data_IF_152038409842
#
_entry.id   IF_152038409842
#
_cell.length_a   1.000
_cell.length_b   1.000
_cell.length_c   1.000
_cell.angle_alpha   90.00
_cell.angle_beta   90.00
_cell.angle_gamma   90.00
#
_symmetry.space_group_name_H-M   'P 1'
#
loop_
_entity.id
_entity.type
_entity.pdbx_description
1 polymer ?
#
# COMPACT_ATOMS: atom_id res chain seq x y z
N UNK A 1 14.25 -5.95 -3.08
CA UNK A 1 13.35 -5.84 -4.40
C UNK A 1 14.17 -4.83 -5.27
N UNK A 2 13.67 -3.35 -4.70
CA UNK A 2 14.27 -2.74 -4.82
C UNK A 2 15.68 -2.00 -5.07
N UNK A 3 17.23 -2.92 -4.24
CA UNK A 3 18.10 -3.05 -4.13
C UNK A 3 18.67 -3.41 -5.44
N UNK A 4 18.25 -3.78 -6.20
CA UNK A 4 18.61 -4.27 -7.49
C UNK A 4 18.15 -3.74 -9.00
N UNK A 5 17.92 -2.21 -8.39
CA UNK A 5 17.77 -1.27 -9.46
C UNK A 5 18.57 0.03 -8.71
N UNK A 6 18.87 0.13 -7.38
CA UNK A 6 19.92 1.07 -7.21
C UNK A 6 20.10 0.90 -5.59
N UNK A 7 20.37 2.42 -5.04
CA UNK A 7 20.98 2.32 -3.35
C UNK A 7 19.36 2.48 -3.11
N UNK A 8 18.98 1.88 -2.13
CA UNK A 8 17.40 1.59 -1.78
C UNK A 8 17.44 2.15 -0.09
N UNK A 9 16.76 2.77 0.21
CA UNK A 9 16.71 2.89 1.84
C UNK A 9 15.31 2.63 2.56
N UNK A 10 14.80 2.49 3.36
CA UNK A 10 13.76 2.48 4.48
C UNK A 10 13.13 3.21 5.39
N UNK A 11 12.11 3.57 6.02
CA UNK A 11 12.03 3.81 6.92
C UNK A 11 11.13 2.86 7.56
N UNK A 12 11.34 2.91 8.48
CA UNK A 12 9.99 2.34 9.86
C UNK A 12 10.09 3.00 11.28
N UNK A 13 8.41 3.28 11.62
CA UNK A 13 8.69 4.04 12.90
C UNK A 13 8.70 2.80 14.07
N UNK A 14 8.45 1.50 13.69
CA UNK A 14 9.10 0.24 14.92
C UNK A 14 10.49 -0.19 14.68
N UNK A 15 11.08 0.34 15.77
CA UNK A 15 12.65 -0.01 16.04
C UNK A 15 12.80 -1.82 15.78
N UNK A 16 11.56 -1.91 16.14
CA UNK A 16 12.13 -3.64 16.23
C UNK A 16 12.14 -4.25 14.69
N UNK A 17 11.27 -3.48 13.44
CA UNK A 17 11.20 -3.97 12.49
C UNK A 17 12.82 -3.33 11.99
N UNK A 18 12.94 -2.30 12.32
CA UNK A 18 14.18 -1.55 12.10
C UNK A 18 15.37 -2.71 12.25
N UNK A 19 15.37 -3.04 13.55
CA UNK A 19 16.78 -3.67 13.64
C UNK A 19 16.88 -5.07 12.83
N UNK A 20 15.45 -5.25 12.59
CA UNK A 20 15.50 -6.93 11.60
C UNK A 20 16.00 -6.69 10.25
N UNK A 21 15.26 -5.62 9.95
CA UNK A 21 15.91 -5.61 8.30
C UNK A 21 17.35 -4.46 8.24
N UNK A 22 18.03 -4.29 9.75
CA UNK A 22 19.48 -3.97 9.44
C UNK A 22 20.17 -5.38 9.75
N UNK A 23 19.50 -6.37 10.30
CA UNK A 23 20.52 -7.60 10.37
C UNK A 23 20.42 -8.14 9.06
N UNK A 24 19.31 -8.11 8.27
CA UNK A 24 19.34 -8.68 6.88
C UNK A 24 20.04 -7.51 5.88
N UNK A 25 21.21 -6.44 6.31
CA UNK A 25 21.85 -6.02 5.78
C UNK A 25 21.51 -4.72 4.86
N UNK A 26 19.84 -4.61 5.32
CA UNK A 26 19.12 -3.32 4.74
C UNK A 26 19.44 -1.83 5.10
N UNK A 27 19.41 -1.04 4.66
CA UNK A 27 19.76 0.52 4.64
C UNK A 27 18.48 1.16 5.47
N UNK A 28 18.01 0.89 6.73
CA UNK A 28 16.58 1.46 6.84
C UNK A 28 16.89 2.32 8.37
N UNK A 29 16.36 3.39 8.36
CA UNK A 29 16.74 4.34 9.49
C UNK A 29 14.95 4.29 10.36
N UNK A 30 15.11 4.47 11.76
CA UNK A 30 13.65 4.84 12.30
C UNK A 30 13.43 6.24 11.77
N UNK A 31 11.93 6.21 11.62
CA UNK A 31 11.31 7.90 11.27
C UNK A 31 9.72 7.31 11.60
N UNK A 32 9.29 8.33 10.77
CA UNK A 32 7.92 8.26 10.84
C UNK A 32 7.84 9.17 9.12
N UNK A 33 6.43 8.66 8.35
CA UNK A 33 6.01 9.38 7.40
C UNK A 33 6.12 10.39 7.09
N UNK A 34 5.53 11.54 8.12
CA UNK A 34 5.08 12.63 7.98
C UNK A 34 6.45 13.46 8.62
N UNK A 35 7.42 12.95 8.82
CA UNK A 35 8.95 13.51 8.95
C UNK A 35 10.27 12.88 8.58
N UNK A 36 9.90 12.50 6.91
CA UNK A 36 11.19 11.65 6.47
C UNK A 36 12.57 12.28 7.28
N UNK A 37 13.48 10.90 7.31
CA UNK A 37 14.52 11.71 7.59
C UNK A 37 15.57 11.56 6.79
N UNK A 38 15.18 11.94 5.29
CA UNK A 38 15.98 12.47 4.00
C UNK A 38 16.09 14.14 4.65
N UNK A 39 17.14 14.61 3.59
CA UNK A 39 16.79 15.68 2.55
C UNK A 39 16.10 15.87 1.33
N UNK A 40 15.85 17.08 0.74
CA UNK A 40 14.85 17.41 -0.29
C UNK A 40 15.55 16.98 -1.62
N UNK A 41 14.78 16.46 -2.37
CA UNK A 41 15.16 15.91 -3.65
C UNK A 41 15.98 15.17 -3.61
N UNK A 42 16.49 13.90 -2.68
CA UNK A 42 17.67 12.77 -2.61
C UNK A 42 16.72 11.84 -3.64
N UNK A 43 15.90 11.25 -3.78
CA UNK A 43 15.35 10.02 -4.22
C UNK A 43 14.97 10.39 -5.91
N UNK A 44 15.03 9.67 -6.84
CA UNK A 44 14.59 9.43 -7.62
C UNK A 44 13.16 8.63 -7.87
N UNK A 45 13.00 7.88 -6.89
CA UNK A 45 11.58 6.89 -6.70
C UNK A 45 11.25 6.99 -4.87
N UNK A 46 9.87 6.92 -5.10
CA UNK A 46 9.53 7.21 -3.71
C UNK A 46 8.62 5.48 -3.63
N UNK A 47 8.47 4.64 -2.30
CA UNK A 47 7.18 3.76 -2.47
C UNK A 47 6.76 3.66 -1.45
N UNK A 48 5.66 3.68 -0.95
CA UNK A 48 4.58 3.46 -0.32
C UNK A 48 3.82 2.46 -0.42
N UNK A 49 3.54 1.44 0.41
CA UNK A 49 3.05 -0.13 0.24
C UNK A 49 2.32 -0.59 1.74
N UNK A 50 1.19 -0.30 1.63
CA UNK A 50 -0.36 -0.77 2.71
C UNK A 50 0.60 0.05 4.11
N UNK A 51 0.67 1.76 3.55
CA UNK A 51 0.71 2.34 4.80
C UNK A 51 -0.30 3.60 4.84
N UNK A 52 -0.30 4.09 4.19
CA UNK A 52 -1.34 5.20 3.91
C UNK A 52 -2.63 4.93 4.71
N UNK A 53 -3.29 3.98 4.68
CA UNK A 53 -4.06 3.61 5.08
C UNK A 53 -4.61 3.18 6.73
N UNK A 54 -3.65 3.10 7.03
CA UNK A 54 -3.60 3.19 8.89
C UNK A 54 -3.01 4.27 9.61
N UNK A 55 -3.13 5.56 9.12
CA UNK A 55 -2.54 7.09 9.18
C UNK A 55 -3.86 7.93 9.74
N UNK A 56 -3.84 8.67 10.70
CA UNK A 56 -4.53 9.87 10.74
C UNK A 56 -4.89 10.67 9.64
N UNK A 57 -5.48 11.19 9.20
CA UNK A 57 -6.05 12.19 8.24
C UNK A 57 -4.88 13.23 7.83
N UNK A 58 -4.08 14.12 9.22
CA UNK A 58 -3.04 15.16 9.08
C UNK A 58 -1.87 13.81 9.10
N UNK A 59 -1.78 13.31 9.69
CA UNK A 59 -0.41 12.30 9.54
C UNK A 59 -0.08 11.88 7.67
N UNK A 60 -1.65 11.32 7.52
CA UNK A 60 -1.76 10.88 6.37
C UNK A 60 -1.04 12.27 5.05
N UNK A 61 -1.85 13.63 5.43
CA UNK A 61 -1.38 14.71 4.48
C UNK A 61 -0.13 14.71 4.46
N UNK A 62 0.80 14.74 5.36
CA UNK A 62 1.55 15.35 5.86
C UNK A 62 3.28 14.09 4.79
N UNK A 63 2.87 13.13 5.23
CA UNK A 63 3.35 12.02 4.35
C UNK A 63 3.26 11.73 2.83
N UNK A 64 2.00 12.36 2.56
CA UNK A 64 2.13 13.22 0.85
C UNK A 64 2.80 13.82 0.39
N UNK A 65 3.11 15.02 1.16
CA UNK A 65 3.84 16.12 0.92
C UNK A 65 5.50 15.88 1.22
N UNK A 66 5.78 15.18 2.57
CA UNK A 66 7.10 14.63 2.71
C UNK A 66 7.59 13.55 1.52
N UNK A 67 6.80 12.38 0.99
CA UNK A 67 7.37 12.07 -0.50
C UNK A 67 7.35 12.56 -1.65
N UNK A 68 6.54 13.80 -1.68
CA UNK A 68 7.41 14.79 -2.33
C UNK A 68 8.39 15.76 -2.34
N UNK A 69 8.43 15.94 -1.25
CA UNK A 69 9.42 16.88 -1.08
C UNK A 69 10.95 16.04 -0.71
N UNK A 70 11.05 14.65 -0.61
CA UNK A 70 12.70 14.15 -0.60
C UNK A 70 12.43 13.67 -2.09
N UNK A 71 11.54 13.62 -3.12
CA UNK A 71 11.62 13.20 -4.46
C UNK A 71 12.00 14.33 -4.91
N UNK A 72 13.04 14.01 -6.05
CA UNK A 72 13.79 14.99 -6.85
C UNK A 72 12.56 15.77 -8.28
N UNK A 73 12.36 16.68 -8.49
CA UNK A 73 12.23 17.35 -9.51
C UNK A 73 12.22 16.07 -10.67
N UNK A 74 10.99 15.92 -11.50
CA UNK A 74 10.50 14.76 -12.25
C UNK A 74 10.82 13.25 -11.68
N UNK A 75 10.91 13.23 -10.68
CA UNK A 75 11.08 12.08 -9.47
C UNK A 75 9.53 10.84 -9.76
N UNK A 76 9.65 9.71 -9.50
CA UNK A 76 8.11 9.29 -9.01
C UNK A 76 8.24 8.72 -7.68
N UNK A 77 6.88 8.44 -7.42
CA UNK A 77 5.71 8.14 -6.20
C UNK A 77 5.07 6.59 -6.99
N UNK A 78 5.68 5.61 -6.06
CA UNK A 78 4.65 4.28 -6.22
C UNK A 78 4.15 3.82 -4.81
N UNK A 79 2.10 4.27 -4.84
CA UNK A 79 1.24 4.50 -3.67
C UNK A 79 0.47 3.14 -3.90
N UNK A 80 1.00 1.56 -2.98
CA UNK A 80 -0.38 1.23 -2.84
C UNK A 80 -1.07 1.23 -1.76
N UNK A 81 -2.62 1.45 -1.77
CA UNK A 81 -3.55 1.08 -0.61
C UNK A 81 -4.40 0.15 -0.76
N UNK A 82 -5.32 -0.37 0.47
CA UNK A 82 -6.54 -0.80 0.34
C UNK A 82 -7.67 -0.26 -0.19
N UNK A 83 -8.14 -0.48 -1.14
CA UNK A 83 -9.21 -0.16 -1.76
C UNK A 83 -10.86 -0.52 -1.31
N UNK A 84 -11.78 -0.10 -2.27
CA UNK A 84 -13.21 -0.66 -1.66
C UNK A 84 -13.63 -0.67 -0.53
N UNK A 85 -14.11 0.33 0.10
CA UNK A 85 -14.36 0.66 1.62
C UNK A 85 -15.49 -0.67 1.90
N UNK A 86 -16.04 -1.14 0.95
CA UNK A 86 -17.13 -2.44 0.82
C UNK A 86 -16.24 -3.86 1.67
N UNK A 87 -15.03 -3.59 1.00
CA UNK A 87 -14.07 -4.79 1.60
C UNK A 87 -13.82 -4.67 3.26
N UNK A 88 -14.14 -3.81 4.23
CA UNK A 88 -13.71 -4.04 4.90
C UNK A 88 -14.05 -4.81 5.89
N UNK A 89 -13.16 -5.85 6.79
CA UNK A 89 -13.26 -7.10 7.46
C UNK A 89 -12.60 -7.32 8.67
N UNK A 90 -12.53 -8.72 9.17
CA UNK A 90 -11.65 -8.74 10.35
C UNK A 90 -10.26 -8.52 10.44
N UNK A 91 -9.72 -9.01 9.01
CA UNK A 91 -8.11 -8.10 8.69
C UNK A 91 -8.21 -7.06 8.66
N UNK A 92 -8.86 -6.10 8.53
CA UNK A 92 -9.09 -4.67 8.67
C UNK A 92 -8.49 -4.11 9.65
N UNK A 93 -9.46 -4.72 10.67
CA UNK A 93 -8.79 -4.59 12.15
C UNK A 93 -7.37 -5.17 12.39
N UNK A 94 -7.28 -6.10 12.33
CA UNK A 94 -6.04 -6.97 12.32
C UNK A 94 -4.80 -5.70 11.54
N UNK A 95 -4.82 -5.18 10.87
CA UNK A 95 -3.99 -3.88 10.02
C UNK A 95 -4.22 -2.78 10.51
N UNK A 96 -4.70 -2.61 11.20
CA UNK A 96 -5.26 -1.52 12.42
C UNK A 96 -5.66 -0.62 10.98
N UNK A 97 -6.56 -0.59 10.22
CA UNK A 97 -6.86 0.03 8.91
C UNK A 97 -8.15 1.21 9.05
N UNK A 98 -7.68 2.86 9.28
CA UNK A 98 -8.54 3.35 9.61
C UNK A 98 -9.88 3.65 8.41
N UNK A 99 -9.33 3.48 7.20
CA UNK A 99 -9.70 3.89 6.39
C UNK A 99 -9.49 2.28 4.24
N UNK A 100 -10.55 2.69 3.70
CA UNK A 100 -10.05 2.43 1.94
C UNK A 100 -10.41 3.41 1.26
N UNK A 101 -9.60 3.70 0.11
CA UNK A 101 -9.53 4.16 -0.68
C UNK A 101 -10.59 4.24 -1.93
N UNK A 102 -11.29 4.73 -2.64
CA UNK A 102 -11.48 4.89 -4.00
C UNK A 102 -10.61 5.78 -4.77
N UNK A 103 -10.53 5.69 -6.19
CA UNK A 103 -10.16 6.38 -7.06
C UNK A 103 -9.51 7.87 -7.01
N UNK A 104 -10.55 8.48 -6.68
CA UNK A 104 -10.73 9.73 -6.88
C UNK A 104 -10.00 10.23 -5.22
N UNK A 105 -10.05 9.38 -4.17
CA UNK A 105 -9.79 9.97 -2.65
C UNK A 105 -8.23 9.71 -2.37
N UNK A 106 -7.68 8.39 -2.98
CA UNK A 106 -6.13 8.19 -3.65
C UNK A 106 -5.09 9.81 -4.22
N UNK A 107 -6.23 9.41 -5.39
CA UNK A 107 -5.86 10.79 -6.73
C UNK A 107 -6.07 12.41 -5.83
N UNK A 108 -7.26 12.78 -4.66
CA UNK A 108 -7.18 14.20 -4.00
C UNK A 108 -6.03 14.31 -2.74
N UNK A 109 -5.31 12.85 -2.36
CA UNK A 109 -4.67 12.99 -1.32
C UNK A 109 -3.70 13.30 -2.19
N UNK A 110 -2.50 12.38 -3.40
CA UNK A 110 -1.54 12.84 -3.81
C UNK A 110 -1.61 14.29 -5.04
N UNK A 111 -2.45 14.71 -5.65
CA UNK A 111 -2.51 15.73 -5.93
C UNK A 111 -2.64 17.29 -4.87
N UNK A 112 -3.42 17.00 -3.98
CA UNK A 112 -3.05 17.93 -2.63
C UNK A 112 -1.67 17.51 -2.33
N UNK A 113 -0.88 16.98 -2.49
CA UNK A 113 0.66 16.85 -1.78
C UNK A 113 1.75 17.21 -3.12
N UNK A 114 1.06 17.48 -4.22
CA UNK A 114 1.64 18.24 -5.20
C UNK A 114 2.01 17.70 -6.28
N UNK A 115 1.63 15.94 -6.21
CA UNK A 115 2.06 15.17 -7.43
C UNK A 115 0.82 15.37 -8.55
N UNK A 116 1.27 14.93 -9.66
CA UNK A 116 0.89 14.76 -11.30
C UNK A 116 0.87 13.50 -11.47
N UNK A 117 -0.67 12.71 -11.35
CA UNK A 117 -0.99 11.44 -11.54
C UNK A 117 -0.75 10.58 -12.67
N UNK A 118 0.24 9.63 -13.14
CA UNK A 118 0.67 9.29 -14.25
C UNK A 118 -0.32 8.25 -14.98
N UNK A 119 -0.46 7.39 -13.33
CA UNK A 119 -1.45 5.87 -13.52
C UNK A 119 -2.15 5.78 -12.59
N UNK A 120 -3.01 5.30 -12.40
CA UNK A 120 -4.44 4.53 -11.23
C UNK A 120 -4.76 3.61 -12.03
N UNK A 121 -4.49 2.75 -10.99
CA UNK A 121 -5.05 0.98 -11.46
C UNK A 121 -5.33 0.48 -10.26
N UNK A 122 -6.40 -0.43 -10.08
CA UNK A 122 -7.07 -0.99 -9.29
C UNK A 122 -6.06 -2.53 -9.16
N UNK A 123 -5.89 -3.10 -8.43
CA UNK A 123 -4.78 -4.26 -8.23
C UNK A 123 -5.66 -5.71 -7.62
N UNK A 124 -5.38 -7.07 -7.57
CA UNK A 124 -6.11 -8.05 -6.81
C UNK A 124 -7.65 -8.21 -7.32
N UNK A 125 -8.00 -7.76 -8.57
CA UNK A 125 -9.01 -7.78 -8.90
C UNK A 125 -9.83 -9.00 -9.10
N UNK A 126 -8.88 -10.07 -9.52
CA UNK A 126 -9.08 -11.70 -9.41
C UNK A 126 -9.26 -12.21 -8.40
N UNK A 127 -9.07 -11.78 -7.25
CA UNK A 127 -9.46 -12.71 -6.10
C UNK A 127 -10.79 -12.28 -5.07
N UNK A 128 -11.01 -10.79 -6.18
CA UNK A 128 -12.49 -10.16 -5.55
C UNK A 128 -13.47 -11.38 -5.43
N UNK A 129 -13.64 -12.07 -6.46
CA UNK A 129 -14.91 -12.65 -6.47
C UNK A 129 -14.89 -13.52 -5.22
N UNK A 130 -13.90 -14.01 -4.97
CA UNK A 130 -14.10 -15.08 -3.25
C UNK A 130 -13.84 -13.95 -2.13
N UNK A 131 -13.10 -12.93 -2.57
CA UNK A 131 -13.05 -11.91 -1.28
C UNK A 131 -14.77 -10.99 -0.69
N UNK A 132 -14.97 -10.34 -1.61
CA UNK A 132 -16.47 -9.90 -1.46
C UNK A 132 -17.07 -10.37 -0.59
N UNK A 133 -17.95 -11.85 -1.07
CA UNK A 133 -18.53 -12.69 -0.66
C UNK A 133 -18.48 -12.61 0.75
N UNK A 134 -16.93 -13.13 1.05
CA UNK A 134 -16.48 -13.51 2.66
C UNK A 134 -16.25 -12.22 3.45
N UNK A 135 -16.05 -11.14 2.43
CA UNK A 135 -16.38 -9.62 3.48
C UNK A 135 -17.34 -9.43 3.69
N UNK A 136 -18.69 -9.65 3.16
CA UNK A 136 -19.70 -9.50 3.31
C UNK A 136 -21.03 -10.28 4.47
N UNK A 137 -20.53 -11.22 4.79
CA UNK A 137 -20.76 -12.37 6.02
C UNK A 137 -19.80 -11.68 6.75
N UNK A 138 -18.93 -11.63 7.09
CA UNK A 138 -18.18 -10.77 8.10
C UNK A 138 -19.15 -9.60 8.45
N UNK A 139 -18.94 -8.88 7.94
CA UNK A 139 -19.92 -7.41 8.06
C UNK A 139 -21.05 -7.57 8.74
N UNK A 140 -21.54 -8.71 7.66
CA UNK A 140 -23.55 -9.15 8.35
C UNK A 140 -23.45 -10.30 9.95
N UNK A 141 -22.42 -10.60 10.17
CA UNK A 141 -22.03 -11.34 11.41
C UNK A 141 -21.87 -10.26 12.69
N UNK A 142 -21.18 -8.84 12.38
CA UNK A 142 -20.33 -7.80 12.80
C UNK A 142 -18.37 -8.34 12.78
N UNK A 143 -17.96 -7.43 13.08
CA UNK A 143 -16.28 -7.76 12.95
C UNK A 143 -15.92 -8.12 14.35
N UNK A 144 -14.95 -9.53 13.85
CA UNK A 144 -14.61 -9.79 15.18
C UNK A 144 -13.38 -8.80 16.30
N UNK A 145 -13.39 -9.14 17.32
CA UNK A 145 -12.50 -8.11 18.25
C UNK A 145 -10.98 -8.94 17.63
N UNK A 146 -10.49 -7.90 18.18
CA UNK A 146 -8.78 -7.70 17.16
C UNK A 146 -7.98 -9.20 17.85
N UNK A 147 -8.73 -9.51 19.17
CA UNK A 147 -8.46 -11.13 19.38
C UNK A 147 -8.54 -12.25 19.36
N UNK A 148 -9.51 -12.12 18.33
CA UNK A 148 -10.19 -13.55 17.90
C UNK A 148 -10.03 -13.23 16.12
N UNK A 149 -10.02 -12.41 15.64
CA UNK A 149 -9.20 -11.53 14.26
C UNK A 149 -8.48 -12.42 13.91
N UNK A 150 -7.21 -12.86 14.62
CA UNK A 150 -5.88 -13.52 13.97
C UNK A 150 -5.82 -14.68 13.75
N UNK A 151 -6.77 -15.15 13.84
CA UNK A 151 -7.38 -16.99 13.40
C UNK A 151 -7.60 -16.84 12.08
N UNK A 152 -7.66 -15.66 11.41
CA UNK A 152 -7.82 -15.29 9.79
C UNK A 152 -6.88 -15.71 9.65
N UNK A 153 -5.70 -15.34 9.78
CA UNK A 153 -4.14 -15.69 9.44
C UNK A 153 -3.64 -17.20 9.25
N UNK A 154 -4.66 -18.00 8.44
CA UNK A 154 -3.97 -19.02 8.17
C UNK A 154 -3.29 -19.37 6.95
N UNK A 155 -2.16 -20.07 6.39
CA UNK A 155 -1.79 -20.27 5.35
C UNK A 155 -2.63 -21.18 4.88
N UNK A 156 -3.09 -20.77 3.15
CA UNK A 156 -4.19 -21.38 2.66
C UNK A 156 -3.65 -22.86 2.12
N UNK A 157 -4.28 -23.93 1.90
CA UNK A 157 -4.07 -25.06 1.13
C UNK A 157 -2.65 -25.00 0.28
N UNK A 158 -2.11 -25.65 -0.04
CA UNK A 158 -0.85 -25.75 -0.69
C UNK A 158 -1.56 -25.42 -2.66
N UNK A 159 -2.32 -25.93 -2.98
CA UNK A 159 -2.89 -26.02 -4.20
C UNK A 159 -3.84 -24.69 -4.46
N UNK A 160 -4.35 -24.00 -3.10
CA UNK A 160 -5.56 -22.83 -3.48
C UNK A 160 -4.49 -21.53 -3.38
N UNK A 161 -3.06 -21.69 -2.37
CA UNK A 161 -1.94 -20.69 -2.65
C UNK A 161 -1.71 -20.77 -4.09
N UNK A 162 -1.25 -21.82 -4.77
CA UNK A 162 -0.68 -21.97 -5.57
C UNK A 162 -1.59 -21.84 -6.97
N UNK A 163 -3.21 -21.44 -6.97
CA UNK A 163 -3.72 -21.34 -7.94
C UNK A 163 -4.22 -19.91 -7.56
N UNK A 164 -4.04 -19.01 -6.70
CA UNK A 164 -3.94 -17.72 -5.89
C UNK A 164 -2.70 -16.99 -6.84
N UNK A 165 -1.70 -17.64 -6.70
CA UNK A 165 -0.27 -16.94 -7.03
C UNK A 165 -0.68 -16.90 -8.73
N UNK A 166 -0.80 -17.93 -9.23
CA UNK A 166 -1.10 -17.91 -10.90
C UNK A 166 -1.95 -16.91 -11.44
N UNK A 167 -3.27 -16.54 -10.63
CA UNK A 167 -4.42 -15.94 -11.20
C UNK A 167 -3.71 -14.25 -10.89
N UNK A 168 -2.77 -13.99 -9.72
CA UNK A 168 -2.33 -12.50 -9.46
C UNK A 168 -1.06 -12.43 -10.57
N UNK A 169 -0.10 -13.27 -10.72
CA UNK A 169 0.87 -13.71 -12.29
C UNK A 169 -0.14 -13.17 -13.37
N UNK A 170 -1.14 -13.35 -13.43
CA UNK A 170 -1.57 -12.81 -14.79
C UNK A 170 -2.34 -11.47 -14.66
N UNK A 171 -2.86 -11.52 -13.82
CA UNK A 171 -3.29 -9.89 -13.26
C UNK A 171 -2.15 -9.38 -13.44
N UNK A 172 -1.03 -9.53 -13.37
CA UNK A 172 0.35 -8.19 -13.11
C UNK A 172 0.59 -8.16 -14.76
N UNK A 173 0.57 -9.26 -15.47
CA UNK A 173 0.98 -9.12 -16.93
C UNK A 173 -0.43 -8.19 -17.53
N UNK A 174 -1.47 -8.38 -17.49
CA UNK A 174 -2.45 -7.15 -17.34
C UNK A 174 -2.82 -6.04 -17.44
N UNK A 175 -2.17 -6.25 -16.24
CA UNK A 175 -1.72 -4.41 -15.40
C UNK A 175 -0.71 -3.75 -16.22
N UNK A 176 -0.05 -4.37 -16.95
CA UNK A 176 0.86 -3.80 -17.27
C UNK A 176 0.20 -2.95 -18.50
N UNK A 177 -0.80 -3.05 -19.32
CA UNK A 177 -0.96 -2.90 -20.00
C UNK A 177 -2.29 -2.30 -20.19
N UNK A 178 -3.45 -2.78 -19.49
CA UNK A 178 -4.89 -2.62 -18.68
C UNK A 178 -4.72 -1.42 -17.35
N UNK A 179 -6.01 -0.44 -17.10
CA UNK A 179 -5.96 -0.14 -16.07
C UNK A 179 -7.34 -1.08 -15.67
N UNK A 180 -7.26 -1.54 -14.37
CA UNK A 180 -8.33 -2.35 -13.80
C UNK A 180 -9.32 -1.52 -13.24
N UNK A 181 -10.73 -1.48 -13.49
CA UNK A 181 -11.97 -0.40 -12.96
C UNK A 181 -12.17 -0.83 -11.38
N UNK A 182 -11.97 -2.07 -10.58
CA UNK A 182 -12.18 -2.70 -9.54
C UNK A 182 -10.70 -3.65 -9.15
N UNK A 183 -10.95 -3.84 -7.65
CA UNK A 183 -9.72 -5.23 -6.81
C UNK A 183 -9.93 -4.33 -5.85
N UNK A 184 -9.16 -5.27 -4.59
CA UNK A 184 -8.73 -4.93 -3.25
C UNK A 184 -8.09 -4.33 -3.13
N UNK A 185 -6.99 -3.27 -3.65
CA UNK A 185 -6.01 -2.55 -3.33
C UNK A 185 -6.19 -1.61 -4.68
N UNK A 186 -5.37 -0.32 -5.03
CA UNK A 186 -5.47 0.92 -5.07
C UNK A 186 -4.23 0.92 -5.67
N UNK A 187 -3.76 0.94 -6.65
CA UNK A 187 -2.19 1.25 -7.33
C UNK A 187 -2.02 2.56 -7.76
N UNK A 188 -1.31 3.45 -7.42
CA UNK A 188 -0.51 4.79 -8.22
C UNK A 188 0.64 4.90 -8.82
N UNK A 189 0.90 5.91 -9.52
CA UNK A 189 2.27 5.83 -10.27
C UNK A 189 1.64 7.66 -10.11
N UNK A 190 2.97 8.37 -9.72
CA UNK A 190 2.43 9.84 -9.32
C UNK A 190 4.01 10.44 -9.85
N UNK A 191 4.19 11.91 -10.61
CA UNK A 191 5.28 12.16 -10.53
C UNK A 191 5.48 13.58 -9.91
N UNK A 192 6.74 13.87 -9.40
CA UNK A 192 6.77 15.14 -8.50
C UNK A 192 7.19 16.18 -10.25
N UNK A 193 6.43 16.82 -10.15
CA UNK A 193 6.58 18.20 -11.47
C UNK A 193 7.82 18.81 -11.38
N UNK A 194 8.36 18.82 -12.58
CA UNK A 194 9.50 20.00 -12.70
C UNK A 194 9.84 21.01 -12.09
#
# INVERSE_FOLDING_TARGET
MLAGFGDAYGVDREWTGVKRAMFDGRRVGQGTVDALPFADARFDLVTSFDVLYCLETPVEQAAGSEMHRVLRPGGRAVVNVAAMPILTGNHSVLAHELRRYNASGLRRLLEDGGFVIERLTYTNATILPILLPLRLVHRMMGLAPEEDAGDEISVPPKLVNFVCDRLLAIEAAVVRRVDLPCGSSLLALARRPS
#
